data_IF_849764773778
#
_entry.id   IF_849764773778
#
_cell.length_a   1.000
_cell.length_b   1.000
_cell.length_c   1.000
_cell.angle_alpha   90.00
_cell.angle_beta   90.00
_cell.angle_gamma   90.00
#
_symmetry.space_group_name_H-M   'P 1'
#
loop_
_entity.id
_entity.type
_entity.pdbx_description
1 polymer ?
#
# COMPACT_ATOMS: atom_id res chain seq x y z
N UNK A 1 -19.09 -12.10 9.51
CA UNK A 1 -18.05 -11.72 8.49
C UNK A 1 -18.30 -11.10 7.58
N UNK A 2 -17.70 -9.64 7.74
CA UNK A 2 -17.84 -9.24 6.06
C UNK A 2 -16.67 -9.00 5.36
N UNK A 3 -16.41 -9.79 4.38
CA UNK A 3 -15.19 -10.14 3.18
C UNK A 3 -15.41 -9.17 2.30
N UNK A 4 -14.29 -7.92 2.59
CA UNK A 4 -14.60 -6.59 2.13
C UNK A 4 -13.85 -7.18 0.29
N UNK A 5 -12.59 -7.90 0.78
CA UNK A 5 -11.58 -8.14 -0.49
C UNK A 5 -11.01 -9.78 -0.20
N UNK A 6 -11.29 -10.54 -1.18
CA UNK A 6 -10.46 -11.65 -1.05
C UNK A 6 -9.83 -11.88 -2.45
N UNK A 7 -8.39 -12.00 -2.31
CA UNK A 7 -7.76 -12.44 -3.62
C UNK A 7 -6.11 -12.83 -3.53
N UNK A 8 -6.24 -13.92 -4.38
CA UNK A 8 -5.42 -14.98 -4.66
C UNK A 8 -4.81 -15.00 -5.93
N UNK A 9 -3.35 -15.45 -6.06
CA UNK A 9 -2.39 -15.96 -7.15
C UNK A 9 -1.22 -16.46 -6.81
N UNK A 10 -0.84 -17.20 -7.71
CA UNK A 10 0.24 -18.38 -8.12
C UNK A 10 0.70 -18.37 -9.51
N UNK A 11 2.38 -18.04 -9.20
CA UNK A 11 2.83 -18.68 -10.49
C UNK A 11 4.26 -19.47 -9.86
N UNK A 12 4.93 -19.62 -10.88
CA UNK A 12 5.73 -21.53 -10.71
C UNK A 12 6.95 -20.45 -9.05
N UNK A 13 6.94 -19.46 -9.10
CA UNK A 13 8.06 -18.52 -7.75
C UNK A 13 7.45 -18.14 -7.06
N UNK A 14 6.04 -17.86 -6.92
CA UNK A 14 5.26 -16.92 -5.58
C UNK A 14 4.15 -17.64 -5.49
N UNK A 15 3.53 -17.79 -4.45
CA UNK A 15 2.29 -17.64 -3.74
C UNK A 15 1.45 -16.81 -3.04
N UNK A 16 0.53 -15.98 -3.18
CA UNK A 16 0.16 -14.27 -2.57
C UNK A 16 -1.35 -14.67 -2.66
N UNK A 17 -1.56 -14.41 -1.25
CA UNK A 17 -3.37 -14.15 -1.01
C UNK A 17 -3.46 -13.31 -0.20
N UNK A 18 -4.51 -12.11 -0.66
CA UNK A 18 -5.22 -10.90 0.27
C UNK A 18 -6.57 -11.21 0.55
N UNK A 19 -6.58 -10.69 2.28
CA UNK A 19 -8.07 -11.12 2.43
C UNK A 19 -8.06 -9.80 3.34
N UNK A 20 -9.11 -9.13 3.48
CA UNK A 20 -9.72 -8.17 3.93
C UNK A 20 -11.10 -8.08 4.89
N UNK A 21 -11.06 -7.75 5.50
CA UNK A 21 -12.71 -8.16 6.36
C UNK A 21 -12.62 -6.65 7.14
N UNK A 22 -14.26 -6.37 7.06
CA UNK A 22 -14.68 -5.14 8.09
C UNK A 22 -14.82 -5.31 9.35
N UNK A 23 -15.05 -6.85 9.83
CA UNK A 23 -15.42 -7.13 11.17
C UNK A 23 -16.73 -6.16 11.66
N UNK A 24 -16.15 -5.63 12.84
CA UNK A 24 -17.12 -4.51 13.09
C UNK A 24 -17.55 -3.13 13.24
N UNK A 25 -16.74 -3.18 12.22
CA UNK A 25 -16.17 -1.40 11.68
C UNK A 25 -17.29 -1.02 11.22
N UNK A 26 -17.94 0.35 10.62
CA UNK A 26 -18.54 0.62 10.02
C UNK A 26 -18.25 0.95 8.65
N UNK A 27 -16.69 1.28 8.46
CA UNK A 27 -16.14 0.91 7.06
C UNK A 27 -14.50 1.16 7.19
N UNK A 28 -14.05 0.71 6.20
CA UNK A 28 -12.61 0.18 6.18
C UNK A 28 -11.39 1.04 6.12
N UNK A 29 -10.22 1.13 6.43
CA UNK A 29 -9.06 2.16 6.53
C UNK A 29 -7.86 1.44 6.07
N UNK A 30 -8.21 0.03 6.15
CA UNK A 30 -6.96 -0.70 5.92
C UNK A 30 -7.19 -0.97 4.36
N UNK A 31 -6.14 -0.71 3.24
CA UNK A 31 -6.02 -0.92 1.77
C UNK A 31 -4.69 -1.87 1.70
N UNK A 32 -4.94 -3.01 0.46
CA UNK A 32 -3.66 -3.35 0.25
C UNK A 32 -3.56 -3.87 -1.04
N UNK A 33 -2.16 -4.41 -1.69
CA UNK A 33 -2.53 -4.33 -3.00
C UNK A 33 -0.78 -5.08 -2.85
N UNK A 34 -1.09 -5.88 -4.09
CA UNK A 34 0.38 -6.68 -4.36
C UNK A 34 -0.15 -6.93 -6.08
N UNK A 35 1.52 -7.11 -6.54
CA UNK A 35 1.85 -7.83 -8.41
C UNK A 35 2.68 -8.61 -8.04
N UNK A 36 2.20 -9.36 -9.17
CA UNK A 36 3.37 -10.66 -9.43
C UNK A 36 3.82 -10.61 -10.79
N UNK A 37 4.86 -10.43 -11.20
CA UNK A 37 5.20 -10.72 -12.42
C UNK A 37 6.51 -12.03 -12.27
N UNK A 38 7.07 -12.37 -13.56
CA UNK A 38 7.49 -12.94 -13.68
C UNK A 38 9.38 -12.45 -12.76
N UNK A 39 9.10 -14.38 -11.70
CA UNK A 39 10.19 -14.38 -10.90
C UNK A 39 10.30 -12.97 -9.21
N UNK A 40 9.25 -12.00 -9.58
CA UNK A 40 9.22 -10.49 -8.73
C UNK A 40 7.79 -10.44 -8.13
N UNK A 41 7.58 -10.28 -7.22
CA UNK A 41 6.15 -9.62 -6.07
C UNK A 41 6.77 -8.68 -5.39
N UNK A 42 5.52 -7.62 -4.97
CA UNK A 42 5.32 -6.48 -4.88
C UNK A 42 4.13 -6.79 -3.59
N UNK A 43 4.15 -6.57 -2.55
CA UNK A 43 3.07 -6.32 -1.37
C UNK A 43 2.85 -5.63 -0.66
N UNK A 44 1.89 -4.62 -0.74
CA UNK A 44 1.98 -3.13 0.26
C UNK A 44 0.57 -3.71 0.86
N UNK A 45 0.48 -3.14 2.54
CA UNK A 45 -0.42 -3.10 3.28
C UNK A 45 0.01 -1.40 3.90
N UNK A 46 -1.17 -0.61 4.00
CA UNK A 46 -1.18 0.30 4.59
C UNK A 46 -2.80 0.30 5.71
N UNK A 47 -2.37 1.01 6.78
CA UNK A 47 -3.52 0.81 7.95
C UNK A 47 -3.67 2.66 7.84
N UNK A 48 -4.77 3.09 7.37
CA UNK A 48 -5.33 4.33 7.56
C UNK A 48 -6.05 5.03 9.00
N UNK A 49 -5.53 6.19 9.44
CA UNK A 49 -5.48 6.52 10.53
C UNK A 49 -6.32 8.28 10.39
N UNK A 50 -7.57 8.22 11.66
CA UNK A 50 -7.95 9.72 11.31
C UNK A 50 -9.60 9.41 10.91
N UNK A 51 -10.31 10.53 11.42
CA UNK A 51 -11.72 10.24 11.37
C UNK A 51 -12.22 11.09 10.10
N UNK A 52 -13.23 10.97 9.71
CA UNK A 52 -13.98 11.52 8.69
C UNK A 52 -13.36 11.21 7.16
N UNK A 53 -13.08 9.77 7.15
CA UNK A 53 -12.41 9.71 5.82
C UNK A 53 -11.07 9.81 5.52
N UNK A 54 -10.16 10.52 6.69
CA UNK A 54 -9.11 10.85 6.64
C UNK A 54 -8.13 9.85 6.50
N UNK A 55 -8.03 8.72 6.91
CA UNK A 55 -7.66 7.01 6.94
C UNK A 55 -7.97 6.34 5.76
N UNK A 56 -9.49 6.49 5.65
CA UNK A 56 -9.78 5.86 4.32
C UNK A 56 -8.79 6.52 2.85
N UNK A 57 -9.06 7.72 2.91
CA UNK A 57 -8.65 8.55 1.93
C UNK A 57 -6.86 8.38 1.81
N UNK A 58 -6.19 8.61 3.11
CA UNK A 58 -4.62 8.40 3.55
C UNK A 58 -3.99 7.28 3.27
N UNK A 59 -4.56 6.03 3.83
CA UNK A 59 -4.34 4.50 3.06
C UNK A 59 -4.33 4.09 1.38
N UNK A 60 -5.70 4.59 1.54
CA UNK A 60 -5.97 4.38 -0.41
C UNK A 60 -5.32 5.07 -1.44
N UNK A 61 -4.60 6.29 -1.00
CA UNK A 61 -3.49 7.17 -1.88
C UNK A 61 -2.52 6.76 -1.88
N UNK A 62 -2.16 6.08 -0.61
CA UNK A 62 -0.62 5.64 -0.67
C UNK A 62 -0.48 4.08 -1.40
N UNK A 63 -1.71 3.61 -1.31
CA UNK A 63 -1.22 2.24 -2.02
C UNK A 63 -2.01 2.33 -3.45
N UNK A 64 -2.23 3.40 -4.03
CA UNK A 64 -2.70 3.16 -5.69
C UNK A 64 -1.30 4.19 -5.91
N UNK A 65 -0.69 4.62 -5.41
CA UNK A 65 0.47 5.97 -5.71
C UNK A 65 1.40 4.67 -6.04
N UNK A 66 1.86 3.67 -5.22
CA UNK A 66 2.85 2.74 -5.03
C UNK A 66 2.69 1.52 -5.84
N UNK A 67 1.65 1.35 -6.38
CA UNK A 67 1.28 0.33 -7.28
C UNK A 67 1.05 1.26 -8.55
N UNK A 68 0.26 2.47 -8.85
CA UNK A 68 1.01 3.54 -10.24
C UNK A 68 2.73 3.37 -10.53
N UNK A 69 3.32 3.89 -9.72
CA UNK A 69 4.31 4.41 -9.83
C UNK A 69 5.72 2.91 -10.26
N UNK A 70 5.35 1.73 -9.28
CA UNK A 70 5.99 0.25 -9.38
C UNK A 70 5.78 0.00 -11.06
N UNK A 71 4.41 -0.41 -11.66
CA UNK A 71 4.06 -0.28 -12.69
C UNK A 71 4.46 0.71 -13.51
N UNK A 72 4.61 1.82 -13.65
CA UNK A 72 5.38 2.81 -14.39
C UNK A 72 7.21 2.86 -14.62
N UNK A 73 7.63 2.61 -13.45
CA UNK A 73 9.17 2.81 -13.45
C UNK A 73 9.92 1.50 -13.52
N UNK A 74 8.98 0.20 -13.75
CA UNK A 74 9.98 -1.15 -13.90
C UNK A 74 9.97 -0.85 -15.93
N UNK A 75 11.23 -1.73 -15.57
CA UNK A 75 12.47 -2.31 -14.81
C UNK A 75 12.96 -1.54 -13.69
N UNK A 76 12.87 -1.94 -12.12
CA UNK A 76 13.57 -0.90 -11.50
C UNK A 76 14.60 -1.74 -11.23
N UNK A 77 15.48 -0.95 -11.22
CA UNK A 77 17.30 -1.43 -10.91
C UNK A 77 18.10 -1.33 -9.80
N UNK A 78 17.25 -0.53 -8.97
CA UNK A 78 17.51 -0.46 -7.16
C UNK A 78 16.35 -0.37 -6.53
N UNK A 79 16.35 -1.39 -6.38
CA UNK A 79 14.71 -1.42 -5.60
C UNK A 79 15.05 -0.77 -3.76
N UNK A 80 15.89 -0.51 -3.24
CA UNK A 80 16.12 0.11 -1.88
C UNK A 80 15.54 1.44 -1.77
N UNK A 81 16.75 2.06 -3.11
CA UNK A 81 16.49 3.59 -3.80
C UNK A 81 14.85 4.08 -3.62
N UNK A 82 14.23 3.10 -4.49
CA UNK A 82 12.99 3.12 -5.47
C UNK A 82 12.03 3.09 -4.18
N UNK A 83 11.69 1.63 -3.29
CA UNK A 83 11.14 2.00 -1.74
C UNK A 83 11.00 3.33 -1.12
N UNK A 84 12.27 3.79 -1.16
CA UNK A 84 12.71 4.73 -0.19
C UNK A 84 12.08 5.76 -0.55
N UNK A 85 12.44 6.31 -1.94
CA UNK A 85 11.81 7.45 -2.78
C UNK A 85 10.52 7.24 -2.49
N UNK A 86 9.54 5.87 -2.71
CA UNK A 86 8.35 5.92 -3.00
C UNK A 86 7.85 6.21 -1.40
N UNK A 87 7.93 5.57 -0.46
CA UNK A 87 7.75 6.41 0.96
C UNK A 87 7.51 7.61 0.92
N UNK A 88 8.92 8.57 0.49
CA UNK A 88 8.51 10.08 0.78
C UNK A 88 7.33 10.43 -0.82
N UNK A 89 7.62 10.36 -1.46
CA UNK A 89 6.44 10.36 -2.51
C UNK A 89 4.97 10.35 -2.01
N UNK A 90 4.74 9.12 -1.31
CA UNK A 90 3.70 8.47 -0.70
C UNK A 90 2.85 9.93 0.56
N UNK A 91 4.22 10.15 1.47
CA UNK A 91 4.67 11.11 2.50
C UNK A 91 3.54 12.26 2.34
N UNK A 92 4.28 12.64 0.86
CA UNK A 92 4.15 14.15 0.52
C UNK A 92 2.52 13.76 -0.07
N UNK A 93 1.81 13.24 -0.91
CA UNK A 93 1.00 12.80 -1.34
C UNK A 93 -0.32 12.62 -0.65
N UNK A 94 0.09 11.94 0.50
CA UNK A 94 -1.02 12.11 1.52
C UNK A 94 -1.58 13.23 2.34
N UNK A 95 -0.14 13.86 2.17
CA UNK A 95 -0.26 15.28 2.94
C UNK A 95 -1.18 16.57 2.08
N UNK A 96 -1.49 16.47 1.34
CA UNK A 96 -2.03 17.22 0.08
C UNK A 96 -2.89 17.40 0.15
N UNK A 97 -3.60 15.59 0.99
CA UNK A 97 -4.90 15.85 0.30
C UNK A 97 -5.30 16.76 1.19
N UNK A 98 -7.19 17.26 0.87
CA UNK A 98 -8.09 18.05 1.12
C UNK A 98 -9.28 17.54 1.03
N UNK A 99 -10.40 17.99 2.32
CA UNK A 99 -11.50 17.92 2.70
C UNK A 99 -12.23 18.74 0.94
N UNK A 100 -13.78 18.05 1.41
CA UNK A 100 -14.63 19.29 0.01
C UNK A 100 -15.06 20.52 0.39
N UNK A 101 -14.49 20.53 1.59
CA UNK A 101 -14.12 22.87 1.84
C UNK A 101 -12.66 23.29 1.66
N UNK A 102 -11.48 22.35 0.92
CA UNK A 102 -10.31 22.62 0.33
C UNK A 102 -9.19 22.99 1.57
N UNK A 103 -9.88 22.09 2.81
CA UNK A 103 -8.89 22.63 3.92
C UNK A 103 -7.79 20.69 4.06
N UNK A 104 -6.60 21.27 4.76
CA UNK A 104 -5.67 19.78 5.06
C UNK A 104 -6.78 18.49 5.09
N UNK A 105 -6.71 17.32 4.58
CA UNK A 105 -7.67 16.22 5.38
C UNK A 105 -6.41 15.91 6.51
N UNK A 106 -7.41 15.62 7.57
CA UNK A 106 -6.88 15.32 8.91
C UNK A 106 -6.77 13.64 9.07
N UNK A 107 -5.22 13.35 8.75
CA UNK A 107 -6.06 11.40 8.58
C UNK A 107 -4.16 11.39 8.27
N UNK A 108 -4.05 9.89 8.41
CA UNK A 108 -2.50 9.25 8.10
C UNK A 108 -2.45 8.07 7.85
N UNK A 109 -1.39 7.35 7.61
CA UNK A 109 -1.72 5.88 7.19
C UNK A 109 0.21 5.20 7.44
N UNK A 110 0.17 3.92 7.94
CA UNK A 110 1.64 3.19 7.77
C UNK A 110 1.81 2.39 6.48
N UNK A 111 2.37 2.28 6.29
CA UNK A 111 2.89 1.66 5.27
C UNK A 111 3.69 0.63 5.49
N UNK A 112 4.01 -1.04 5.15
CA UNK A 112 4.26 -1.67 5.11
C UNK A 112 4.49 -2.55 3.72
N UNK A 113 5.66 -2.48 2.87
CA UNK A 113 5.78 -2.74 1.26
C UNK A 113 6.77 -3.73 1.64
N UNK A 114 6.85 -4.75 0.79
CA UNK A 114 8.09 -5.76 0.55
C UNK A 114 8.30 -5.95 -0.76
N UNK A 115 9.32 -7.00 -1.14
CA UNK A 115 9.42 -6.47 -2.76
C UNK A 115 10.33 -7.73 -2.82
N UNK A 116 10.41 -8.89 -3.67
CA UNK A 116 11.18 -9.93 -3.57
C UNK A 116 11.15 -10.56 -5.07
N UNK A 117 12.38 -11.08 -5.28
CA UNK A 117 12.27 -11.42 -6.58
C UNK A 117 12.95 -12.91 -6.07
N UNK A 118 13.36 -13.90 -7.12
CA UNK A 118 14.16 -15.10 -7.17
C UNK A 118 15.13 -15.31 -6.15
N UNK A 119 15.88 -13.70 -5.53
CA UNK A 119 17.50 -14.14 -4.87
C UNK A 119 17.31 -13.03 -3.86
N UNK A 120 16.35 -11.87 -3.89
CA UNK A 120 16.40 -11.08 -2.83
C UNK A 120 15.23 -10.77 -2.18
N UNK A 121 15.16 -10.03 -0.81
CA UNK A 121 13.77 -9.59 -0.73
C UNK A 121 14.37 -8.41 0.39
N UNK A 122 13.27 -7.24 0.06
CA UNK A 122 13.71 -5.42 0.41
C UNK A 122 11.99 -5.11 1.02
N UNK A 123 12.56 -4.65 2.11
CA UNK A 123 11.30 -3.97 2.42
C UNK A 123 11.39 -2.42 2.94
N UNK A 124 10.25 -1.90 3.31
CA UNK A 124 10.14 -0.61 3.98
C UNK A 124 8.99 -0.54 5.17
N UNK A 125 9.00 -0.04 5.86
CA UNK A 125 7.91 0.30 6.91
C UNK A 125 7.77 1.63 7.81
N UNK A 126 6.86 2.29 7.47
CA UNK A 126 6.55 3.31 8.28
C UNK A 126 5.27 3.72 9.10
N UNK A 127 5.46 3.65 10.26
CA UNK A 127 4.72 3.23 10.99
C UNK A 127 4.89 2.09 12.13
N UNK A 128 3.40 1.81 13.08
CA UNK A 128 3.54 0.15 13.78
C UNK A 128 2.81 -1.05 13.35
N UNK A 129 2.59 -0.67 11.86
CA UNK A 129 2.19 -2.02 11.28
C UNK A 129 3.75 -2.61 11.07
N UNK A 130 3.40 -4.21 10.53
CA UNK A 130 4.34 -5.20 10.65
C UNK A 130 4.21 -6.48 9.85
#
# INVERSE_FOLDING_TARGET
MNIIEERAEKNPWFEIGVSSILGTRSYQQDFAYFYTGNQEVLAVVCDGMGGLQGGERASQTAVQLMAQDFKREKPISNIPAFLHQEAGRMDKAVAALKNDQGKPLEGGTTLVAVYCNKNQMYWVSVGDSR
#
